data_IF_232290661190
#
_entry.id   IF_232290661190
#
_cell.length_a   1.000
_cell.length_b   1.000
_cell.length_c   1.000
_cell.angle_alpha   90.00
_cell.angle_beta   90.00
_cell.angle_gamma   90.00
#
_symmetry.space_group_name_H-M   'P 1'
#
loop_
_entity.id
_entity.type
_entity.pdbx_description
1 polymer ?
#
# COMPACT_ATOMS: atom_id res chain seq x y z
N UNK A 1 1.76 13.38 -7.36
CA UNK A 1 -0.12 13.14 -6.61
C UNK A 1 -0.60 14.27 -6.67
N UNK A 2 -1.63 13.39 -7.05
CA UNK A 2 -2.89 14.69 -6.81
C UNK A 2 -3.80 15.04 -5.21
N UNK A 3 -3.69 16.24 -5.86
CA UNK A 3 -3.67 17.07 -4.10
C UNK A 3 -4.94 16.70 -3.05
N UNK A 4 -5.84 15.78 -3.44
CA UNK A 4 -7.06 15.25 -3.01
C UNK A 4 -6.43 13.94 -2.67
N UNK A 5 -5.36 12.87 -3.09
CA UNK A 5 -4.89 12.08 -2.60
C UNK A 5 -3.96 12.29 -1.63
N UNK A 6 -3.05 13.37 -1.78
CA UNK A 6 -2.40 13.84 -0.54
C UNK A 6 -3.26 14.30 0.78
N UNK A 7 -4.23 14.78 0.78
CA UNK A 7 -4.99 15.43 2.23
C UNK A 7 -5.57 14.07 2.41
N UNK A 8 -5.99 12.87 1.79
CA UNK A 8 -6.65 11.90 1.81
C UNK A 8 -5.34 10.84 3.13
N UNK A 9 -3.94 11.16 2.01
CA UNK A 9 -2.90 10.49 3.05
C UNK A 9 -2.24 11.46 4.42
N UNK A 10 -2.89 12.78 4.58
CA UNK A 10 -2.77 13.85 5.40
C UNK A 10 -2.88 12.88 6.50
N UNK A 11 -4.53 12.61 6.67
CA UNK A 11 -4.95 12.23 7.38
C UNK A 11 -5.04 10.57 7.91
N UNK A 12 -4.66 9.70 7.01
CA UNK A 12 -3.99 8.42 7.35
C UNK A 12 -2.83 8.49 7.93
N UNK A 13 -2.09 9.52 8.08
CA UNK A 13 -0.77 9.59 8.74
C UNK A 13 -1.40 9.90 10.14
N UNK A 14 -2.58 11.12 10.08
CA UNK A 14 -2.96 10.91 11.78
C UNK A 14 -3.31 9.82 12.42
N UNK A 15 -4.15 9.26 11.73
CA UNK A 15 -4.87 7.60 11.97
C UNK A 15 -3.33 6.55 12.98
N UNK A 16 -2.19 6.78 11.95
CA UNK A 16 -1.32 5.96 12.03
C UNK A 16 -0.55 6.02 13.19
N UNK A 17 -0.29 7.70 13.20
CA UNK A 17 0.15 8.30 14.71
C UNK A 17 -0.30 7.47 15.89
N UNK A 18 -1.18 7.68 15.88
CA UNK A 18 -2.21 7.57 17.31
C UNK A 18 -2.31 5.82 17.76
N UNK A 19 -1.58 4.93 16.68
CA UNK A 19 -1.75 3.08 17.02
C UNK A 19 -0.66 2.87 16.38
N UNK A 20 0.09 2.19 17.35
CA UNK A 20 1.41 1.49 17.29
C UNK A 20 1.69 0.41 16.04
N UNK A 21 0.52 0.27 15.41
CA UNK A 21 0.40 -0.91 14.18
C UNK A 21 1.33 -0.64 13.28
N UNK A 22 2.00 -1.76 12.31
CA UNK A 22 2.67 -1.69 11.46
C UNK A 22 1.76 -1.48 10.10
N UNK A 23 1.85 -0.66 9.03
CA UNK A 23 0.99 -0.85 7.68
C UNK A 23 1.86 -1.82 6.58
N UNK A 24 0.97 -1.84 5.94
CA UNK A 24 1.39 -2.53 4.96
C UNK A 24 0.80 -1.77 3.54
N UNK A 25 1.34 -0.92 2.89
CA UNK A 25 0.92 0.01 1.47
C UNK A 25 0.90 -0.86 0.19
N UNK A 26 -0.47 -0.95 -0.14
CA UNK A 26 -0.15 -1.80 -1.78
C UNK A 26 -0.95 -1.64 -2.89
N UNK A 27 -0.14 -1.27 -4.31
CA UNK A 27 -0.72 -0.52 -5.05
C UNK A 27 -1.45 -1.70 -6.49
N UNK A 28 -2.76 -0.82 -6.87
CA UNK A 28 -3.34 -1.92 -7.67
C UNK A 28 -3.71 -1.23 -8.76
N UNK A 29 -3.53 -1.66 -9.84
CA UNK A 29 -4.24 -0.68 -11.52
C UNK A 29 -5.52 -1.67 -11.59
N UNK A 30 -5.85 -0.98 -12.49
CA UNK A 30 -7.05 -1.85 -13.51
C UNK A 30 -6.53 -2.76 -14.01
N UNK A 31 -6.85 -3.15 -15.15
CA UNK A 31 -6.45 -3.70 -16.60
C UNK A 31 -5.96 -3.80 -17.77
N UNK A 32 -6.20 -2.52 -18.26
CA UNK A 32 -5.78 -1.96 -19.02
C UNK A 32 -4.47 -1.54 -19.05
N UNK A 33 -3.87 -2.64 -20.35
CA UNK A 33 -1.85 -2.36 -19.95
C UNK A 33 -2.07 -1.05 -19.75
N UNK A 34 -1.01 -1.07 -19.09
CA UNK A 34 -0.32 0.19 -18.93
C UNK A 34 1.06 0.77 -20.66
N UNK A 35 1.26 1.38 -20.94
CA UNK A 35 1.81 1.37 -22.23
C UNK A 35 2.78 2.38 -22.40
N UNK A 36 3.58 2.55 -21.26
CA UNK A 36 4.62 3.98 -21.21
C UNK A 36 5.86 3.13 -22.20
N UNK A 37 6.78 1.88 -21.70
CA UNK A 37 7.85 1.87 -21.86
C UNK A 37 7.76 0.44 -21.91
N UNK A 38 8.62 -0.38 -22.39
CA UNK A 38 8.39 -1.66 -23.17
C UNK A 38 8.69 -2.54 -22.09
N UNK A 39 9.43 -2.24 -20.77
CA UNK A 39 9.68 -3.10 -19.71
C UNK A 39 8.89 -2.52 -18.25
N UNK A 40 8.12 -1.71 -19.05
CA UNK A 40 6.75 -1.12 -17.88
C UNK A 40 6.02 -1.37 -17.48
N UNK A 41 5.19 -2.13 -16.81
CA UNK A 41 3.61 -3.11 -17.44
C UNK A 41 2.96 -2.30 -16.42
N UNK A 42 1.92 -3.10 -15.38
CA UNK A 42 1.35 -2.22 -14.57
C UNK A 42 1.99 -3.19 -12.97
N UNK A 43 2.55 -4.04 -13.24
CA UNK A 43 3.68 -4.59 -11.84
C UNK A 43 4.03 -3.35 -11.08
N UNK A 44 5.03 -2.80 -12.63
CA UNK A 44 6.13 -1.84 -12.09
C UNK A 44 5.34 -0.30 -11.39
N UNK A 45 3.82 -0.31 -12.24
CA UNK A 45 2.92 0.99 -12.06
C UNK A 45 2.45 0.82 -10.33
N UNK A 46 2.30 -0.16 -10.44
CA UNK A 46 1.50 -0.38 -8.85
C UNK A 46 2.55 -0.46 -7.92
N UNK A 47 3.15 -1.30 -8.07
CA UNK A 47 4.87 -0.53 -7.22
C UNK A 47 5.28 0.93 -7.18
N UNK A 48 5.37 1.10 -8.27
CA UNK A 48 5.96 2.76 -7.73
C UNK A 48 4.53 3.61 -7.41
N UNK A 49 3.63 3.74 -7.53
CA UNK A 49 2.66 3.96 -6.70
C UNK A 49 2.20 4.23 -5.32
N UNK A 50 2.58 2.62 -4.95
CA UNK A 50 2.89 2.30 -3.57
C UNK A 50 3.71 2.76 -2.79
N UNK A 51 5.03 2.83 -3.54
CA UNK A 51 6.07 3.65 -3.19
C UNK A 51 6.24 5.07 -3.42
N UNK A 52 5.30 5.81 -3.81
CA UNK A 52 5.12 7.23 -4.06
C UNK A 52 4.04 7.20 -2.95
N UNK A 53 2.77 6.67 -2.82
CA UNK A 53 2.33 6.11 -1.00
C UNK A 53 3.47 6.52 -0.01
N UNK A 54 4.54 5.52 -0.04
CA UNK A 54 5.14 5.65 1.13
C UNK A 54 6.10 7.26 1.56
N UNK A 55 6.48 7.03 0.61
CA UNK A 55 7.07 8.98 0.63
C UNK A 55 6.19 9.95 1.28
N UNK A 56 4.98 9.65 0.68
CA UNK A 56 4.21 10.82 0.88
C UNK A 56 3.94 10.51 2.61
N UNK A 57 3.99 9.32 3.01
CA UNK A 57 3.44 9.28 4.30
C UNK A 57 4.33 9.53 5.43
N UNK A 58 5.67 9.21 5.00
CA UNK A 58 7.14 9.55 5.73
C UNK A 58 6.85 10.95 5.64
N UNK A 59 6.81 11.80 4.47
CA UNK A 59 6.71 13.11 4.57
C UNK A 59 5.91 13.88 5.34
N UNK A 60 4.46 13.30 5.72
CA UNK A 60 4.00 13.59 7.10
C UNK A 60 4.31 13.18 8.26
N UNK A 61 5.60 12.23 8.44
CA UNK A 61 5.66 12.23 9.80
C UNK A 61 5.64 10.69 10.02
N UNK A 62 5.33 9.88 9.38
CA UNK A 62 5.24 8.43 9.52
C UNK A 62 6.24 7.71 9.82
N UNK A 63 7.03 6.94 10.87
CA UNK A 63 8.33 7.04 10.45
C UNK A 63 8.28 5.43 9.90
N UNK A 64 9.74 5.43 9.31
CA UNK A 64 9.87 4.13 8.15
C UNK A 64 9.70 3.07 8.96
N UNK A 65 9.99 3.07 9.86
CA UNK A 65 9.83 1.56 11.00
C UNK A 65 8.54 1.21 11.09
N UNK A 66 7.63 2.29 10.67
CA UNK A 66 6.09 1.46 11.22
C UNK A 66 5.61 1.06 9.70
N UNK A 67 6.28 0.78 8.67
CA UNK A 67 6.30 0.15 7.46
C UNK A 67 6.71 -0.58 7.27
N UNK A 68 5.36 -1.90 7.04
CA UNK A 68 6.30 -3.32 6.81
C UNK A 68 6.19 -3.68 5.35
N UNK A 69 5.81 -3.56 4.43
CA UNK A 69 5.67 -3.76 3.44
C UNK A 69 5.18 -2.70 2.23
N UNK A 70 5.68 -3.09 1.17
CA UNK A 70 5.28 -1.41 0.32
C UNK A 70 5.36 -2.94 -1.14
N UNK A 71 4.47 -2.95 -1.68
CA UNK A 71 4.35 -3.94 -2.88
C UNK A 71 3.04 -3.38 -4.36
N UNK A 72 3.63 -4.48 -4.65
CA UNK A 72 2.65 -3.95 -6.23
C UNK A 72 1.56 -5.16 -6.75
N UNK A 73 0.38 -5.32 -7.10
CA UNK A 73 -0.44 -6.44 -6.94
C UNK A 73 -0.62 -6.18 -8.86
N UNK A 74 -0.58 -5.17 -9.68
CA UNK A 74 -0.90 -4.90 -10.90
C UNK A 74 -2.73 -5.18 -10.99
N UNK A 75 -2.71 -5.52 -12.06
CA UNK A 75 -4.62 -6.02 -11.82
C UNK A 75 -4.78 -7.26 -11.13
N UNK A 76 -4.25 -8.08 -10.72
CA UNK A 76 -4.56 -9.58 -9.80
C UNK A 76 -5.58 -9.27 -8.91
N UNK A 77 -5.82 -7.82 -8.14
CA UNK A 77 -7.17 -8.11 -6.77
C UNK A 77 -7.90 -7.00 -7.47
N UNK A 78 -8.75 -7.17 -8.32
CA UNK A 78 -9.76 -6.21 -9.11
C UNK A 78 -10.86 -5.57 -7.17
N UNK A 79 -11.04 -4.53 -7.21
CA UNK A 79 -12.03 -3.67 -6.25
C UNK A 79 -13.29 -4.50 -7.24
N UNK A 80 -13.83 -4.17 -8.24
CA UNK A 80 -14.88 -4.91 -8.79
C UNK A 80 -14.78 -5.79 -9.80
N UNK A 81 -14.78 -6.93 -9.37
CA UNK A 81 -14.26 -8.10 -10.57
C UNK A 81 -15.16 -8.41 -11.63
N UNK A 82 -16.28 -7.83 -11.55
CA UNK A 82 -17.20 -8.45 -12.73
C UNK A 82 -16.43 -7.06 -14.22
N UNK A 83 -16.12 -6.37 -13.64
CA UNK A 83 -15.39 -5.21 -14.23
C UNK A 83 -14.01 -5.02 -14.47
N UNK A 84 -13.00 -5.40 -14.65
CA UNK A 84 -11.55 -5.48 -14.12
C UNK A 84 -11.13 -3.88 -14.58
N UNK A 85 -11.82 -3.51 -15.93
CA UNK A 85 -11.20 -2.45 -16.53
C UNK A 85 -11.47 -1.06 -15.93
N UNK A 86 -12.42 -1.07 -14.83
CA UNK A 86 -12.94 0.01 -13.95
C UNK A 86 -11.92 1.00 -13.53
N UNK A 87 -11.56 2.32 -13.67
CA UNK A 87 -10.47 3.47 -13.19
C UNK A 87 -10.51 3.10 -11.70
N UNK A 88 -11.92 2.34 -10.69
CA UNK A 88 -12.30 2.33 -9.30
C UNK A 88 -11.36 1.38 -8.93
N UNK A 89 -10.49 0.45 -10.13
CA UNK A 89 -9.71 -0.29 -9.99
C UNK A 89 -7.90 -0.01 -9.53
N UNK A 90 -7.84 1.56 -9.57
CA UNK A 90 -6.62 1.93 -9.97
C UNK A 90 -6.76 2.25 -8.24
N UNK A 91 -6.09 1.81 -6.94
CA UNK A 91 -6.10 2.69 -6.11
C UNK A 91 -4.93 1.67 -5.03
N UNK A 92 -4.74 2.39 -3.98
CA UNK A 92 -3.72 2.22 -2.83
C UNK A 92 -4.63 1.33 -2.33
N UNK A 93 -3.92 -0.02 -2.05
CA UNK A 93 -4.25 -0.19 0.30
C UNK A 93 -3.77 0.17 1.02
N UNK A 94 -3.99 0.70 1.96
CA UNK A 94 -2.98 1.08 3.28
C UNK A 94 -3.63 0.46 4.81
N UNK A 95 -3.39 -1.25 4.43
CA UNK A 95 -3.43 -1.51 6.11
C UNK A 95 -2.83 -1.74 6.93
N UNK A 96 -3.52 -1.47 7.92
CA UNK A 96 -2.94 -1.42 9.41
C UNK A 96 -2.77 -3.04 9.94
N UNK A 97 -2.01 -3.42 10.18
CA UNK A 97 -1.31 -4.58 10.48
C UNK A 97 -1.79 -5.20 11.98
N UNK A 98 -2.15 -6.25 12.32
CA UNK A 98 -2.40 -6.77 13.42
C UNK A 98 -0.83 -6.35 14.77
N UNK A 99 -0.92 -6.16 15.92
CA UNK A 99 0.63 -6.00 16.13
C UNK A 99 0.77 -7.26 16.66
N UNK A 100 1.85 -7.42 15.94
CA UNK A 100 2.42 -8.66 15.94
C UNK A 100 3.27 -8.61 17.48
N UNK A 101 3.84 -7.64 17.78
CA UNK A 101 4.61 -7.43 18.70
C UNK A 101 3.66 -7.92 19.72
N UNK A 102 2.56 -7.77 20.01
CA UNK A 102 1.79 -8.03 20.93
C UNK A 102 1.86 -9.37 21.09
N UNK A 103 1.71 -10.18 19.78
CA UNK A 103 2.01 -11.34 19.88
C UNK A 103 3.29 -12.07 20.39
N UNK A 104 3.55 -12.38 21.39
CA UNK A 104 4.79 -12.87 21.84
C UNK A 104 5.13 -13.78 20.76
N UNK A 105 5.19 -13.81 20.55
CA UNK A 105 5.74 -14.09 20.22
C UNK A 105 5.95 -14.95 19.73
N UNK A 106 5.39 -14.88 19.53
CA UNK A 106 6.31 -15.85 19.42
C UNK A 106 7.02 -16.65 19.29
N UNK A 107 7.34 -16.25 19.41
CA UNK A 107 8.06 -17.47 19.25
C UNK A 107 8.00 -18.13 19.01
N UNK A 108 8.42 -18.34 19.48
CA UNK A 108 9.05 -18.59 18.84
C UNK A 108 9.35 -20.02 18.48
N UNK A 109 9.06 -19.86 18.45
CA UNK A 109 8.93 -20.26 18.44
C UNK A 109 9.17 -21.60 18.06
N UNK A 110 9.76 -21.71 18.37
CA UNK A 110 10.18 -22.14 18.31
C UNK A 110 10.40 -23.40 18.43
N UNK A 111 10.38 -23.31 19.10
CA UNK A 111 11.07 -23.75 19.17
C UNK A 111 10.57 -24.85 18.91
N UNK A 112 10.78 -24.75 19.20
CA UNK A 112 10.64 -25.16 19.01
C UNK A 112 10.17 -25.86 19.11
#
# INVERSE_FOLDING_TARGET
MQENLQKILEKVADIIHRMPNQIAITGHTDSIPFRGRNDYSNWELSAERANASRRTLVGFGVPISRIATVSGKADTDPLVPEDPTLPTNRRISIVLLREAALMPSAPPAPDN
#
